data_IF_410474439154
#
_entry.id   IF_410474439154
#
_cell.length_a   1.000
_cell.length_b   1.000
_cell.length_c   1.000
_cell.angle_alpha   90.00
_cell.angle_beta   90.00
_cell.angle_gamma   90.00
#
_symmetry.space_group_name_H-M   'P 1'
#
loop_
_entity.id
_entity.type
_entity.pdbx_description
1 polymer ?
#
# COMPACT_ATOMS: atom_id res chain seq x y z
N UNK A 1 -41.50 -18.24 26.98
CA UNK A 1 -40.36 -17.39 27.52
C UNK A 1 -39.42 -17.78 25.83
N UNK A 2 -39.63 -17.42 25.26
CA UNK A 2 -38.63 -17.85 23.90
C UNK A 2 -37.26 -16.86 23.66
N UNK A 3 -36.50 -17.26 23.84
CA UNK A 3 -34.84 -16.17 24.09
C UNK A 3 -34.70 -16.63 22.24
N UNK A 4 -35.34 -15.22 21.87
CA UNK A 4 -34.64 -14.77 20.13
C UNK A 4 -33.31 -14.99 20.00
N UNK A 5 -32.56 -16.11 19.72
CA UNK A 5 -31.17 -15.62 19.52
C UNK A 5 -31.22 -14.99 17.86
N UNK A 6 -31.18 -13.94 17.61
CA UNK A 6 -30.84 -13.24 16.54
C UNK A 6 -29.09 -13.17 16.59
N UNK A 7 -29.35 -14.40 15.74
CA UNK A 7 -28.18 -14.63 14.86
C UNK A 7 -27.91 -13.54 13.72
N UNK A 8 -27.11 -12.05 14.66
CA UNK A 8 -26.99 -10.85 13.44
C UNK A 8 -25.55 -11.67 12.36
N UNK A 9 -26.26 -11.92 11.10
CA UNK A 9 -25.63 -12.15 10.04
C UNK A 9 -24.95 -11.15 10.07
N UNK A 10 -23.79 -11.30 10.37
CA UNK A 10 -22.41 -10.00 9.86
C UNK A 10 -22.32 -9.90 8.03
N UNK A 11 -23.03 -8.98 7.70
CA UNK A 11 -23.31 -8.99 6.58
C UNK A 11 -21.92 -8.32 6.03
N UNK A 12 -21.16 -9.31 5.44
CA UNK A 12 -19.65 -8.93 4.28
C UNK A 12 -19.15 -8.08 4.47
N UNK A 13 -18.78 -6.87 5.35
CA UNK A 13 -17.67 -6.21 4.73
C UNK A 13 -16.32 -6.95 5.50
N UNK A 14 -15.46 -6.56 4.30
CA UNK A 14 -13.59 -7.45 4.88
C UNK A 14 -13.39 -6.80 6.57
N UNK A 15 -13.34 -7.56 7.73
CA UNK A 15 -12.73 -6.81 8.86
C UNK A 15 -11.44 -5.77 8.40
N UNK A 16 -11.35 -4.72 8.92
CA UNK A 16 -10.28 -3.22 8.57
C UNK A 16 -9.09 -4.04 8.78
N UNK A 17 -8.29 -4.35 9.65
CA UNK A 17 -6.99 -5.25 10.14
C UNK A 17 -7.05 -6.52 8.82
N UNK A 18 -8.09 -7.12 8.54
CA UNK A 18 -7.63 -8.19 7.28
C UNK A 18 -7.54 -7.34 6.32
N UNK A 19 -7.95 -6.62 5.84
CA UNK A 19 -7.79 -5.86 4.72
C UNK A 19 -6.34 -4.70 4.95
N UNK A 20 -6.33 -4.36 5.86
CA UNK A 20 -4.89 -3.47 5.77
C UNK A 20 -3.57 -4.29 5.65
N UNK A 21 -3.80 -5.80 6.30
CA UNK A 21 -2.85 -6.67 5.82
C UNK A 21 -2.73 -7.21 4.23
N UNK A 22 -3.81 -7.94 3.78
CA UNK A 22 -3.80 -7.93 1.99
C UNK A 22 -3.40 -7.01 1.73
N UNK A 23 -3.72 -5.64 1.64
CA UNK A 23 -3.33 -4.34 0.90
C UNK A 23 -1.60 -4.28 1.14
N UNK A 24 -1.14 -4.52 2.13
CA UNK A 24 0.11 -4.22 2.74
C UNK A 24 1.02 -5.51 2.04
N UNK A 25 0.47 -6.87 2.26
CA UNK A 25 1.08 -7.93 1.83
C UNK A 25 0.76 -7.29 -0.15
N UNK A 26 0.11 -7.27 -0.58
CA UNK A 26 0.29 -6.62 -2.28
C UNK A 26 0.50 -5.43 -2.26
N UNK A 27 0.71 -4.28 -1.65
CA UNK A 27 1.98 -3.31 -2.02
C UNK A 27 3.42 -3.51 -1.47
N UNK A 28 3.88 -4.54 -0.92
CA UNK A 28 5.45 -5.11 -0.78
C UNK A 28 5.30 -5.69 -1.98
N UNK A 29 4.58 -6.76 -2.13
CA UNK A 29 4.83 -7.54 -3.50
C UNK A 29 4.67 -6.81 -4.50
N UNK A 30 4.01 -5.76 -4.92
CA UNK A 30 3.97 -5.40 -6.15
C UNK A 30 5.39 -4.20 -5.86
N UNK A 31 5.69 -3.46 -5.18
CA UNK A 31 6.56 -2.30 -5.21
C UNK A 31 8.02 -3.45 -5.68
N UNK A 32 8.24 -4.91 -5.01
CA UNK A 32 9.16 -5.72 -4.85
C UNK A 32 9.33 -5.85 -6.67
N UNK A 33 8.47 -6.38 -7.04
CA UNK A 33 8.21 -6.86 -8.73
C UNK A 33 8.71 -5.65 -9.60
N UNK A 34 7.56 -4.07 -9.47
CA UNK A 34 7.70 -3.09 -9.79
C UNK A 34 9.20 -2.75 -10.27
N UNK A 35 9.92 -2.50 -9.20
CA UNK A 35 11.43 -2.21 -8.71
C UNK A 35 11.98 -3.20 -10.17
N UNK A 36 11.91 -4.74 -9.75
CA UNK A 36 12.59 -5.39 -10.39
C UNK A 36 12.22 -5.82 -11.99
N UNK A 37 11.05 -5.54 -12.29
CA UNK A 37 10.45 -5.52 -13.52
C UNK A 37 10.96 -3.66 -14.57
N UNK A 38 11.07 -2.71 -13.94
CA UNK A 38 12.28 -1.46 -13.92
C UNK A 38 13.17 -1.87 -14.28
N UNK A 39 13.70 -2.34 -13.45
CA UNK A 39 15.40 -2.42 -13.38
C UNK A 39 15.93 -3.42 -14.92
N UNK A 40 15.02 -4.50 -14.85
CA UNK A 40 14.95 -5.25 -16.03
C UNK A 40 14.64 -4.56 -17.37
N UNK A 41 13.88 -3.92 -17.41
CA UNK A 41 13.21 -2.78 -18.57
C UNK A 41 14.26 -2.07 -18.62
N UNK A 42 14.94 -1.28 -18.08
CA UNK A 42 15.89 -0.17 -18.39
C UNK A 42 17.17 -0.29 -18.41
N UNK A 43 17.81 -2.08 -17.95
CA UNK A 43 18.76 -2.00 -17.52
C UNK A 43 19.60 -1.22 -16.34
N UNK A 44 18.48 -0.44 -15.62
CA UNK A 44 19.52 0.52 -14.43
C UNK A 44 19.07 -0.70 -13.50
N UNK A 45 20.10 -0.62 -12.16
CA UNK A 45 20.34 -0.42 -10.73
C UNK A 45 19.29 -0.21 -10.29
N UNK A 46 18.30 -0.72 -9.09
CA UNK A 46 17.63 0.95 -8.63
C UNK A 46 18.59 1.98 -7.78
N UNK A 47 19.64 1.21 -7.08
CA UNK A 47 20.85 1.86 -6.53
C UNK A 47 21.88 1.46 -7.21
N UNK A 48 21.88 2.94 -8.25
CA UNK A 48 23.03 2.36 -9.41
C UNK A 48 24.59 3.34 -9.01
N UNK A 49 24.68 3.81 -7.32
CA UNK A 49 25.70 4.32 -6.83
C UNK A 49 26.52 3.33 -6.43
N UNK A 50 28.46 3.36 -7.03
CA UNK A 50 28.88 2.38 -6.51
C UNK A 50 29.07 2.66 -4.93
N UNK A 51 29.47 1.93 -4.29
CA UNK A 51 30.10 1.39 -2.82
C UNK A 51 28.81 1.77 -1.76
N UNK A 52 27.33 1.89 -2.36
CA UNK A 52 25.94 2.27 -1.72
C UNK A 52 25.59 0.64 -0.89
N UNK A 53 25.60 -0.23 -1.83
CA UNK A 53 25.21 -1.75 -1.43
C UNK A 53 23.84 -1.80 -1.88
N UNK A 54 23.22 -2.50 -0.94
CA UNK A 54 21.71 -2.93 -1.37
C UNK A 54 20.48 -2.39 -0.05
N UNK A 55 21.44 -1.53 1.09
CA UNK A 55 20.75 -0.88 2.21
C UNK A 55 19.56 0.06 1.96
N UNK A 56 20.26 0.91 1.26
CA UNK A 56 19.38 2.17 1.25
C UNK A 56 17.93 1.72 0.92
N UNK A 57 18.01 0.69 -0.42
CA UNK A 57 16.97 0.24 -0.81
C UNK A 57 16.20 -0.38 0.10
N UNK A 58 16.48 -1.41 0.39
CA UNK A 58 15.77 -2.21 1.62
C UNK A 58 15.30 -1.00 2.59
N UNK A 59 16.08 -0.13 2.91
CA UNK A 59 15.26 1.27 4.39
C UNK A 59 14.21 1.77 3.52
N UNK A 60 15.05 2.04 1.92
CA UNK A 60 13.30 2.81 1.46
C UNK A 60 11.93 2.07 1.36
N UNK A 61 11.70 0.59 1.21
CA UNK A 61 10.71 -0.45 0.99
C UNK A 61 9.99 -0.25 2.81
N UNK A 62 11.18 -0.28 3.73
CA UNK A 62 10.83 -0.61 4.74
C UNK A 62 9.95 0.90 5.83
N UNK A 63 10.57 1.37 5.08
CA UNK A 63 10.28 2.87 5.40
C UNK A 63 8.75 3.25 4.64
N UNK A 64 8.37 3.17 3.42
CA UNK A 64 7.14 2.93 2.94
C UNK A 64 6.25 2.42 3.08
N UNK A 65 6.64 1.23 3.28
CA UNK A 65 6.04 0.07 3.77
C UNK A 65 5.16 0.08 5.26
N UNK A 66 5.93 0.82 5.94
CA UNK A 66 5.48 1.20 7.73
C UNK A 66 4.34 2.40 7.09
N UNK A 67 4.53 3.60 6.48
CA UNK A 67 4.18 4.79 6.21
C UNK A 67 2.76 4.57 5.48
N UNK A 68 3.08 3.63 4.47
CA UNK A 68 1.93 2.53 3.74
C UNK A 68 0.66 2.21 4.56
N UNK A 69 1.12 1.31 5.66
CA UNK A 69 0.39 0.28 6.62
C UNK A 69 -0.44 1.54 7.89
N UNK A 70 0.23 3.20 8.17
CA UNK A 70 -0.02 3.73 9.21
C UNK A 70 -0.68 4.59 8.60
N UNK A 71 -1.06 5.00 7.29
CA UNK A 71 -1.89 5.78 6.01
C UNK A 71 -2.89 5.31 5.96
N UNK A 72 -2.72 4.27 5.44
CA UNK A 72 -3.82 3.57 5.24
C UNK A 72 -4.88 3.28 6.38
N UNK A 73 -4.49 2.55 7.54
CA UNK A 73 -5.34 2.90 8.70
C UNK A 73 -5.74 3.37 9.22
N UNK A 74 -5.57 4.95 8.86
CA UNK A 74 -5.61 6.44 9.27
C UNK A 74 -7.13 6.25 8.14
N UNK A 75 -6.85 6.09 6.84
CA UNK A 75 -7.57 6.15 5.84
C UNK A 75 -8.88 5.24 6.28
N UNK A 76 -8.72 4.25 6.49
CA UNK A 76 -9.81 3.37 7.28
C UNK A 76 -10.57 3.50 8.24
N UNK A 77 -9.76 3.97 9.13
CA UNK A 77 -10.35 4.33 10.58
C UNK A 77 -11.18 5.43 10.57
N UNK A 78 -11.41 6.50 9.63
CA UNK A 78 -12.22 7.53 9.66
C UNK A 78 -13.44 6.97 9.01
N UNK A 79 -13.89 6.62 9.45
CA UNK A 79 -15.13 5.33 9.16
C UNK A 79 -16.68 6.72 8.56
N UNK A 80 -16.67 7.84 8.73
CA UNK A 80 -17.78 8.86 8.68
C UNK A 80 -18.16 8.81 6.86
N UNK A 81 -17.05 8.66 5.97
CA UNK A 81 -17.70 8.02 5.05
C UNK A 81 -18.26 6.92 3.83
N UNK A 82 -18.97 6.99 3.32
CA UNK A 82 -19.84 5.44 3.13
C UNK A 82 -19.20 5.19 1.84
N UNK A 83 -18.37 6.19 0.84
CA UNK A 83 -17.74 5.77 -0.50
C UNK A 83 -16.35 5.73 -0.53
N UNK A 84 -15.73 4.97 -1.16
CA UNK A 84 -13.88 5.33 -1.55
C UNK A 84 -13.84 6.46 -1.49
N UNK A 85 -12.50 6.95 -0.45
CA UNK A 85 -11.88 8.29 -0.94
C UNK A 85 -10.73 7.91 -1.74
N UNK A 86 -11.12 8.43 -2.91
CA UNK A 86 -9.83 9.08 -3.40
C UNK A 86 -8.51 9.48 -3.00
N UNK A 87 -9.02 10.93 -1.74
CA UNK A 87 -7.96 11.73 -1.11
C UNK A 87 -7.41 10.79 0.29
N UNK A 88 -8.31 9.59 0.37
CA UNK A 88 -7.81 8.55 1.44
C UNK A 88 -6.19 7.89 0.86
N UNK A 89 -7.08 7.19 -0.98
CA UNK A 89 -5.92 6.95 -1.79
C UNK A 89 -4.75 7.49 -1.79
N UNK A 90 -4.96 8.98 -2.62
CA UNK A 90 -4.06 9.56 -2.69
C UNK A 90 -3.22 10.17 -1.68
N UNK A 91 -3.34 10.11 -0.41
CA UNK A 91 -2.72 10.79 0.74
C UNK A 91 -1.93 9.58 0.97
N UNK A 92 -2.29 8.13 1.22
CA UNK A 92 -1.76 7.50 1.44
C UNK A 92 -0.31 7.01 0.61
N UNK A 93 -0.86 7.19 -0.97
CA UNK A 93 0.44 6.98 -1.98
C UNK A 93 1.27 7.95 -1.81
N UNK A 94 1.28 9.51 -1.82
CA UNK A 94 1.98 10.35 -0.92
C UNK A 94 2.89 10.30 0.06
N UNK A 95 1.88 9.83 1.19
CA UNK A 95 3.22 9.42 2.39
C UNK A 95 4.13 8.25 1.96
N UNK A 96 3.56 6.56 1.54
CA UNK A 96 4.38 5.95 1.37
C UNK A 96 5.66 6.27 0.17
N UNK A 97 5.45 6.93 -0.96
CA UNK A 97 6.22 7.24 -1.60
C UNK A 97 7.45 8.50 -0.77
N UNK A 98 6.64 9.68 -0.34
CA UNK A 98 7.71 10.24 0.31
C UNK A 98 8.77 9.19 1.64
N UNK A 99 8.41 8.24 2.08
CA UNK A 99 8.68 7.31 3.38
C UNK A 99 10.13 6.82 2.37
N UNK A 100 9.41 6.31 0.88
CA UNK A 100 10.41 5.16 -0.15
C UNK A 100 11.11 6.26 0.25
N UNK A 101 11.17 7.69 -0.63
CA UNK A 101 12.52 8.47 -0.55
C UNK A 101 13.30 8.66 0.81
N UNK A 102 12.53 9.22 1.33
CA UNK A 102 13.05 9.67 2.85
C UNK A 102 13.71 8.03 3.39
N UNK A 103 13.22 7.36 3.66
CA UNK A 103 14.10 5.78 3.97
C UNK A 103 15.25 5.73 2.81
N UNK A 104 15.21 5.68 1.49
CA UNK A 104 16.37 5.80 1.37
C UNK A 104 17.50 6.48 1.32
N UNK A 105 17.28 8.13 1.57
CA UNK A 105 18.17 9.04 1.89
C UNK A 105 18.75 8.91 3.27
N UNK A 106 17.92 8.31 4.45
CA UNK A 106 18.52 7.68 5.31
C UNK A 106 19.22 6.88 5.63
N UNK A 107 19.24 5.48 4.35
CA UNK A 107 19.67 4.23 4.29
C UNK A 107 21.16 4.35 3.49
N UNK A 108 21.20 5.56 2.77
CA UNK A 108 22.52 6.16 1.95
C UNK A 108 23.57 6.77 3.41
N UNK A 109 23.14 7.51 4.03
CA UNK A 109 23.57 8.27 5.38
C UNK A 109 24.52 7.05 5.93
N UNK A 110 23.49 5.94 6.71
CA UNK A 110 23.89 5.02 7.32
C UNK A 110 24.73 4.12 6.66
N UNK A 111 24.90 3.88 5.32
CA UNK A 111 26.19 3.41 4.72
C UNK A 111 27.65 4.32 4.64
N UNK A 112 27.53 5.55 5.20
CA UNK A 112 28.59 6.93 4.65
C UNK A 112 28.97 7.64 3.92
N UNK A 113 27.32 7.50 3.36
CA UNK A 113 27.65 8.23 2.18
C UNK A 113 27.84 9.78 2.61
N UNK A 114 27.95 10.78 2.12
CA UNK A 114 27.86 11.97 2.33
C UNK A 114 26.27 12.35 1.60
N UNK A 115 26.01 13.78 2.26
CA UNK A 115 25.03 13.95 2.38
C UNK A 115 24.68 14.83 0.63
N UNK A 116 25.64 15.14 0.24
CA UNK A 116 25.33 15.48 -1.53
C UNK A 116 24.73 14.20 -2.12
N UNK A 117 25.76 13.22 -1.86
CA UNK A 117 25.63 11.98 -2.55
C UNK A 117 23.93 11.09 -2.46
N UNK A 118 23.95 11.58 -0.90
CA UNK A 118 22.25 10.61 -0.33
C UNK A 118 21.42 11.56 -1.23
N UNK A 119 21.00 12.94 -0.60
CA UNK A 119 20.30 13.62 -1.70
C UNK A 119 20.84 13.83 -3.48
N UNK A 120 21.87 13.22 -4.05
CA UNK A 120 21.93 13.05 -5.80
C UNK A 120 20.71 11.74 -5.61
N UNK A 121 21.25 10.75 -5.29
CA UNK A 121 20.10 9.11 -5.12
C UNK A 121 19.17 9.30 -4.73
N UNK A 122 18.35 10.00 -3.95
CA UNK A 122 17.06 10.41 -3.38
C UNK A 122 16.77 11.15 -4.49
N UNK A 123 17.01 12.08 -4.94
CA UNK A 123 16.33 13.36 -5.88
C UNK A 123 15.98 12.28 -7.28
N UNK A 124 16.98 11.72 -8.22
CA UNK A 124 17.02 10.80 -8.87
C UNK A 124 15.95 9.60 -9.03
N UNK A 125 16.02 9.03 -7.74
CA UNK A 125 14.65 7.98 -7.66
C UNK A 125 13.71 8.71 -7.61
N UNK A 126 12.87 10.21 -7.09
CA UNK A 126 11.60 10.60 -7.28
C UNK A 126 11.66 10.87 -8.74
N UNK A 127 12.57 11.00 -9.19
CA UNK A 127 12.31 11.89 -10.96
C UNK A 127 12.44 10.15 -11.87
N UNK A 128 12.96 9.24 -11.33
CA UNK A 128 12.81 8.18 -12.20
C UNK A 128 11.60 7.16 -12.20
N UNK A 129 11.69 6.37 -13.49
CA UNK A 129 10.31 5.23 -13.44
C UNK A 129 10.24 4.24 -12.35
N UNK A 130 11.29 4.38 -11.44
CA UNK A 130 11.43 3.77 -10.43
C UNK A 130 10.34 4.37 -8.87
N UNK A 131 10.70 5.78 -8.87
CA UNK A 131 9.60 6.46 -8.13
C UNK A 131 8.14 5.72 -8.29
N UNK A 132 8.17 5.90 -9.56
CA UNK A 132 6.71 6.00 -10.66
C UNK A 132 6.00 4.31 -9.83
N UNK A 133 6.84 3.30 -10.17
CA UNK A 133 6.40 2.56 -9.68
C UNK A 133 5.99 2.26 -8.34
N UNK A 134 6.71 3.09 -7.48
CA UNK A 134 6.35 2.48 -5.71
C UNK A 134 4.95 3.60 -5.67
N UNK A 135 5.05 4.51 -6.29
CA UNK A 135 4.09 5.20 -6.17
C UNK A 135 2.54 4.39 -6.94
N UNK A 136 2.61 4.07 -8.07
CA UNK A 136 1.80 3.42 -8.53
C UNK A 136 0.86 2.20 -7.89
N UNK A 137 2.13 1.89 -7.21
CA UNK A 137 1.75 0.28 -6.30
C UNK A 137 1.17 0.71 -4.98
N UNK A 138 1.56 2.22 -4.94
CA UNK A 138 0.88 2.39 -3.39
C UNK A 138 -0.67 2.71 -3.45
N UNK A 139 -0.94 3.46 -5.18
CA UNK A 139 -2.24 4.27 -4.82
C UNK A 139 -3.22 2.80 -5.22
N UNK A 140 -2.29 1.95 -6.30
CA UNK A 140 -3.56 0.30 -6.63
C UNK A 140 -3.60 -0.21 -5.55
N UNK A 141 -3.05 -0.38 -4.07
CA UNK A 141 -3.14 -1.53 -2.95
C UNK A 141 -4.09 -0.37 -2.07
N UNK A 142 -3.98 0.94 -2.12
CA UNK A 142 -4.39 1.91 -1.29
C UNK A 142 -6.19 1.86 -1.37
N UNK A 143 -5.90 1.60 -2.86
CA UNK A 143 -7.71 1.99 -3.24
C UNK A 143 -8.31 0.41 -3.38
N UNK A 144 -7.47 -0.02 -3.78
CA UNK A 144 -7.66 -1.45 -3.18
C UNK A 144 -8.35 -1.85 -1.66
N UNK A 145 -7.75 -1.77 -0.75
CA UNK A 145 -7.75 -1.84 0.73
C UNK A 145 -8.98 -0.80 1.22
N UNK A 146 -9.14 0.26 0.90
CA UNK A 146 -10.09 1.22 1.22
C UNK A 146 -11.40 0.89 0.62
N UNK A 147 -11.18 0.06 -1.10
CA UNK A 147 -12.69 -0.41 -1.42
C UNK A 147 -13.18 -2.05 -0.29
N UNK A 148 -11.90 -2.81 -0.39
CA UNK A 148 -12.59 -3.64 0.66
C UNK A 148 -13.01 -3.69 1.48
N UNK A 149 -13.13 -2.65 2.64
CA UNK A 149 -13.25 -2.51 3.48
C UNK A 149 -15.19 -1.47 3.50
N UNK A 150 -15.12 -0.87 2.54
CA UNK A 150 -16.45 0.29 2.11
C UNK A 150 -17.19 -0.30 1.00
N UNK A 151 -16.95 -1.31 0.75
CA UNK A 151 -17.54 -1.77 -0.35
C UNK A 151 -18.98 -3.21 0.39
N UNK A 152 -19.94 -3.38 0.01
CA UNK A 152 -20.53 -4.07 0.78
C UNK A 152 -21.09 -5.12 -0.43
N UNK A 153 -20.25 -5.85 -0.21
CA UNK A 153 -20.81 -7.19 -1.01
C UNK A 153 -22.18 -7.78 -0.97
N UNK A 154 -23.00 -8.00 -1.54
CA UNK A 154 -24.22 -8.25 -1.73
C UNK A 154 -24.07 -9.31 -2.29
N UNK A 155 -24.25 -10.38 -1.39
CA UNK A 155 -23.96 -11.86 -1.83
C UNK A 155 -25.61 -12.17 -2.94
N UNK A 156 -24.83 -12.32 -4.27
CA UNK A 156 -25.77 -12.66 -5.18
C UNK A 156 -27.09 -13.58 -4.56
N UNK A 157 -28.41 -12.94 -4.72
CA UNK A 157 -29.31 -13.97 -4.56
C UNK A 157 -29.61 -15.00 -5.90
N UNK A 158 -29.80 -16.10 -5.08
CA UNK A 158 -30.26 -16.72 -6.66
C UNK A 158 -31.66 -17.26 -6.84
N UNK A 159 -32.79 -17.09 -7.48
CA UNK A 159 -33.73 -16.99 -7.79
C UNK A 159 -34.11 -18.24 -7.08
N UNK A 160 -33.37 -19.42 -6.94
CA UNK A 160 -34.58 -20.27 -6.26
C UNK A 160 -33.90 -20.34 -4.30
N UNK A 161 -33.16 -19.25 -3.75
CA UNK A 161 -33.15 -19.21 -2.74
C UNK A 161 -34.35 -18.47 -2.01
N UNK A 162 -34.87 -17.85 -3.01
CA UNK A 162 -36.35 -17.36 -2.27
C UNK A 162 -37.57 -18.42 -2.02
N UNK A 163 -37.12 -19.46 -2.73
CA UNK A 163 -38.55 -20.61 -2.73
C UNK A 163 -38.88 -21.33 -1.35
N UNK A 164 -37.58 -21.38 -0.60
CA UNK A 164 -37.18 -22.29 0.33
C UNK A 164 -37.64 -21.40 2.12
N UNK A 165 -37.90 -19.78 2.09
CA UNK A 165 -38.04 -19.48 2.88
C UNK A 165 -39.72 -18.99 3.03
N UNK A 166 -40.97 -19.62 2.40
CA UNK A 166 -42.13 -19.74 2.64
C UNK A 166 -42.20 -21.13 3.85
#
# INVERSE_FOLDING_TARGET
MTADRGSGESHGSVRPPVALAFASMGFAALVIFGLGMTSLATGEAVIATPGLGQVPGIAGVVCALLAFAGALWAAIGRAEERHPSFWGAAWTTAASFLAYIGGVWLGALFTGADLGVATGVAGRLATSWFGLAVAASAFVCAWSGIALVRTRARRPRWPWEDEYDE
#
